data_IF_222968635206
#
_entry.id   IF_222968635206
#
_cell.length_a   1.000
_cell.length_b   1.000
_cell.length_c   1.000
_cell.angle_alpha   90.00
_cell.angle_beta   90.00
_cell.angle_gamma   90.00
#
_symmetry.space_group_name_H-M   'P 1'
#
loop_
_entity.id
_entity.type
_entity.pdbx_description
1 polymer ?
#
# COMPACT_ATOMS: atom_id res chain seq x y z
N UNK A 1 13.18 -22.66 19.75
CA UNK A 1 12.11 -22.42 19.33
C UNK A 1 12.17 -20.82 18.76
N UNK A 2 11.82 -20.83 17.66
CA UNK A 2 11.54 -19.35 17.06
C UNK A 2 11.23 -18.70 17.66
N UNK A 3 11.17 -17.29 18.47
CA UNK A 3 10.31 -16.45 18.82
C UNK A 3 9.92 -15.70 17.56
N UNK A 4 8.74 -16.15 17.95
CA UNK A 4 7.67 -15.56 16.45
C UNK A 4 7.63 -14.23 17.19
N UNK A 5 8.53 -13.00 17.25
CA UNK A 5 7.91 -11.68 17.73
C UNK A 5 7.41 -10.95 16.68
N UNK A 6 6.65 -11.03 15.43
CA UNK A 6 5.77 -10.68 14.71
C UNK A 6 4.35 -11.32 15.06
N UNK A 7 3.58 -10.73 15.95
CA UNK A 7 2.02 -11.46 16.37
C UNK A 7 1.26 -11.16 14.70
N UNK A 8 0.15 -11.60 14.59
CA UNK A 8 -0.93 -11.07 13.57
C UNK A 8 -1.31 -9.73 13.27
N UNK A 9 -1.50 -9.10 14.97
CA UNK A 9 -1.82 -7.69 15.58
C UNK A 9 -0.68 -7.08 14.95
N UNK A 10 0.59 -6.89 14.68
CA UNK A 10 1.43 -6.56 14.34
C UNK A 10 1.70 -6.20 12.69
N UNK A 11 1.39 -7.24 12.48
CA UNK A 11 0.80 -7.85 11.05
C UNK A 11 -0.12 -6.52 10.44
N UNK A 12 -1.45 -6.80 11.00
CA UNK A 12 -1.98 -6.26 10.34
C UNK A 12 -2.01 -4.62 10.71
N UNK A 13 -1.45 -4.09 11.50
CA UNK A 13 -0.96 -2.76 12.01
C UNK A 13 0.08 -2.41 11.03
N UNK A 14 0.99 -2.82 10.91
CA UNK A 14 1.44 -2.54 9.34
C UNK A 14 1.00 -2.28 8.14
N UNK A 15 -0.05 -3.37 7.72
CA UNK A 15 -0.76 -3.35 7.08
C UNK A 15 -1.54 -2.32 6.68
N UNK A 16 -2.12 -1.97 7.74
CA UNK A 16 -2.46 -0.38 7.70
C UNK A 16 -2.11 0.58 7.43
N UNK A 17 -0.44 0.86 8.26
CA UNK A 17 0.11 1.67 8.02
C UNK A 17 0.29 1.90 6.17
N UNK A 18 0.81 1.09 5.87
CA UNK A 18 1.48 1.01 4.41
C UNK A 18 -0.19 1.52 3.36
N UNK A 19 -1.05 1.40 3.26
CA UNK A 19 -2.27 2.00 3.18
C UNK A 19 -2.55 2.87 3.37
N UNK A 20 -2.33 3.81 4.14
CA UNK A 20 -1.94 5.20 4.83
C UNK A 20 -0.92 5.61 3.73
N UNK A 21 0.16 5.44 3.88
CA UNK A 21 0.99 5.49 2.83
C UNK A 21 0.34 6.00 1.54
N UNK A 22 0.10 4.80 1.24
CA UNK A 22 -0.23 4.55 -0.13
C UNK A 22 -1.76 5.30 -0.77
N UNK A 23 -2.77 5.93 0.43
CA UNK A 23 -3.51 6.80 0.44
C UNK A 23 -2.96 8.06 0.19
N UNK A 24 -1.96 8.54 1.18
CA UNK A 24 -1.02 9.58 1.13
C UNK A 24 -0.29 9.82 -0.58
N UNK A 25 0.03 8.79 -1.07
CA UNK A 25 0.66 8.94 -2.24
C UNK A 25 -0.48 9.27 -3.41
N UNK A 26 -1.27 8.32 -3.43
CA UNK A 26 -3.10 9.38 -4.64
C UNK A 26 -2.94 10.68 -4.03
N UNK A 27 -3.10 10.97 -2.87
CA UNK A 27 -3.38 12.41 -2.57
C UNK A 27 -2.44 13.75 -3.16
N UNK A 28 -1.04 13.52 -2.79
CA UNK A 28 0.24 13.86 -3.62
C UNK A 28 -0.09 13.68 -4.88
N UNK A 29 -0.16 12.86 -5.57
CA UNK A 29 0.03 12.83 -6.88
C UNK A 29 -1.33 13.44 -7.78
N UNK A 30 -2.89 13.16 -6.80
CA UNK A 30 -4.07 14.39 -7.57
C UNK A 30 -3.44 15.88 -7.03
N UNK A 31 -2.97 16.45 -6.39
CA UNK A 31 -2.54 17.79 -5.86
C UNK A 31 -1.23 18.16 -6.93
N UNK A 32 -0.58 16.77 -6.93
CA UNK A 32 1.13 17.67 -8.48
C UNK A 32 -0.26 17.80 -9.87
N UNK A 33 -1.13 16.92 -9.60
CA UNK A 33 -1.85 17.15 -11.30
C UNK A 33 -2.59 18.48 -11.05
N UNK A 34 -3.16 19.07 -10.24
CA UNK A 34 -3.99 19.82 -9.70
C UNK A 34 -3.06 20.94 -10.30
N UNK A 35 -1.76 21.35 -9.71
CA UNK A 35 -1.12 22.32 -10.20
C UNK A 35 -0.26 22.65 -11.21
N UNK A 36 -0.32 21.56 -12.11
CA UNK A 36 0.17 21.42 -13.59
C UNK A 36 -0.95 21.65 -14.52
N UNK A 37 -2.06 21.59 -13.92
CA UNK A 37 -3.17 22.20 -14.65
C UNK A 37 -3.56 23.53 -15.03
N UNK A 38 -3.17 23.76 -13.55
CA UNK A 38 -3.44 25.41 -12.99
C UNK A 38 -2.36 26.15 -13.90
N UNK A 39 -1.48 25.75 -13.82
CA UNK A 39 -0.35 26.56 -14.39
C UNK A 39 -0.54 26.81 -16.14
N UNK A 40 -1.81 26.05 -16.87
CA UNK A 40 -2.04 25.91 -17.95
C UNK A 40 -3.31 27.20 -18.38
N UNK A 41 -3.45 27.85 -16.66
CA UNK A 41 -4.16 29.20 -17.07
C UNK A 41 -3.27 30.27 -17.34
N UNK A 42 -2.03 30.48 -16.75
CA UNK A 42 -1.07 31.51 -16.98
C UNK A 42 0.09 31.19 -17.67
N UNK A 43 0.48 29.73 -18.52
CA UNK A 43 1.72 29.24 -19.76
C UNK A 43 0.93 28.90 -20.41
N UNK A 44 0.17 29.70 -21.46
CA UNK A 44 -0.33 28.71 -22.79
C UNK A 44 1.16 28.85 -24.09
N UNK A 45 0.95 27.43 -25.05
CA UNK A 45 1.91 27.51 -25.81
C UNK A 45 2.30 25.83 -25.76
N UNK A 46 3.06 25.97 -26.90
CA UNK A 46 3.68 24.33 -27.35
C UNK A 46 4.76 23.71 -26.21
N UNK A 47 5.10 24.67 -25.26
CA UNK A 47 6.17 23.92 -23.95
C UNK A 47 5.16 23.48 -22.89
N UNK A 48 4.14 24.05 -22.55
CA UNK A 48 2.84 23.87 -21.38
C UNK A 48 2.16 22.24 -22.32
N UNK A 49 2.24 22.44 -23.43
CA UNK A 49 1.55 20.77 -23.77
C UNK A 49 2.74 19.65 -23.85
N UNK A 50 3.76 20.22 -23.87
CA UNK A 50 4.66 18.79 -23.98
C UNK A 50 5.14 18.45 -22.35
N UNK A 51 4.94 19.73 -21.56
CA UNK A 51 5.07 19.32 -20.30
C UNK A 51 3.94 18.47 -19.12
N UNK A 52 2.55 19.18 -19.79
CA UNK A 52 1.23 18.03 -19.57
C UNK A 52 1.52 16.57 -20.23
N UNK A 53 2.01 16.70 -20.95
CA UNK A 53 1.87 15.39 -22.10
C UNK A 53 3.15 14.18 -21.41
N UNK A 54 4.14 14.76 -20.93
CA UNK A 54 5.25 14.99 -20.01
C UNK A 54 5.13 14.21 -18.53
N UNK A 55 3.58 14.48 -18.09
CA UNK A 55 3.56 14.43 -16.42
C UNK A 55 2.22 13.33 -16.68
N UNK A 56 1.74 13.51 -18.30
CA UNK A 56 0.49 12.34 -18.12
C UNK A 56 1.14 10.92 -18.77
N UNK A 57 2.40 10.88 -18.74
CA UNK A 57 3.22 9.27 -19.23
C UNK A 57 3.75 9.17 -18.07
N UNK A 58 3.87 9.43 -16.73
CA UNK A 58 4.37 9.09 -16.03
C UNK A 58 3.32 8.92 -14.58
N UNK A 59 2.09 8.91 -15.48
CA UNK A 59 0.82 8.44 -14.53
C UNK A 59 0.94 6.88 -13.89
N UNK A 60 1.21 6.67 -15.42
CA UNK A 60 1.20 4.70 -15.20
C UNK A 60 2.30 4.06 -14.15
N UNK A 61 3.32 4.99 -14.18
CA UNK A 61 4.51 4.74 -12.97
C UNK A 61 3.62 4.95 -11.40
N UNK A 62 2.57 6.17 -11.12
CA UNK A 62 2.13 6.41 -9.92
C UNK A 62 1.15 5.72 -9.62
N UNK A 63 -0.22 4.93 -10.61
CA UNK A 63 -0.54 3.96 -10.47
C UNK A 63 -0.24 2.61 -10.00
N UNK A 64 1.24 2.32 -10.59
CA UNK A 64 1.95 1.23 -10.23
C UNK A 64 2.32 1.42 -9.13
N UNK A 65 2.75 1.90 -8.67
CA UNK A 65 3.65 2.55 -7.65
C UNK A 65 2.30 2.04 -6.30
N UNK A 66 1.53 2.79 -6.34
CA UNK A 66 -0.23 2.90 -5.50
C UNK A 66 -0.43 1.54 -5.91
N UNK A 67 -0.51 0.47 -6.51
CA UNK A 67 -0.37 -1.06 -6.67
C UNK A 67 0.08 -2.03 -5.74
N UNK A 68 1.45 -1.54 -5.93
CA UNK A 68 2.48 -2.47 -5.49
C UNK A 68 2.56 -2.29 -3.78
N UNK A 69 1.78 -1.06 -3.28
CA UNK A 69 1.78 -0.50 -1.82
C UNK A 69 0.48 -1.54 -1.47
N UNK A 70 -0.79 -1.32 -2.39
CA UNK A 70 -1.40 -2.41 -2.08
C UNK A 70 -1.29 -4.03 -1.86
N UNK A 71 -0.36 -4.40 -3.12
CA UNK A 71 -0.02 -5.47 -3.03
C UNK A 71 1.01 -5.91 -1.61
N UNK A 72 1.83 -5.30 -1.06
CA UNK A 72 2.57 -5.17 0.23
C UNK A 72 1.72 -5.49 1.34
N UNK A 73 0.35 -4.50 1.31
CA UNK A 73 -0.74 -4.51 2.52
C UNK A 73 -1.18 -6.08 2.46
N UNK A 74 -1.60 -6.04 1.31
CA UNK A 74 -1.78 -7.83 1.43
C UNK A 74 -1.22 -8.97 1.44
N UNK A 75 0.05 -8.95 1.50
CA UNK A 75 0.88 -9.78 1.66
C UNK A 75 0.99 -9.82 3.49
N UNK A 76 0.89 -8.71 3.86
CA UNK A 76 1.35 -8.64 5.30
C UNK A 76 0.05 -9.53 6.06
N UNK A 77 -1.99 -8.81 5.60
CA UNK A 77 -2.69 -9.46 5.43
C UNK A 77 -2.58 -11.01 5.55
N UNK A 78 -2.09 -11.27 4.55
CA UNK A 78 -1.87 -12.82 4.26
C UNK A 78 -0.84 -13.49 5.67
N UNK A 79 -0.26 -13.08 5.37
CA UNK A 79 0.74 -13.54 6.73
C UNK A 79 0.26 -13.84 8.43
N UNK A 80 -0.43 -12.64 8.46
CA UNK A 80 -1.25 -12.16 9.58
C UNK A 80 -2.26 -13.57 10.00
N UNK A 81 -2.96 -13.47 9.16
CA UNK A 81 -3.67 -14.93 8.78
C UNK A 81 -3.63 -15.90 9.03
N UNK A 82 -2.07 -16.51 8.39
CA UNK A 82 -1.17 -17.85 8.47
C UNK A 82 -1.22 -17.79 9.50
N UNK A 83 -0.12 -17.08 10.24
CA UNK A 83 0.70 -16.91 11.55
C UNK A 83 -0.96 -17.15 12.63
N UNK A 84 -2.46 -16.48 12.43
CA UNK A 84 -3.36 -16.79 13.60
C UNK A 84 -3.89 -18.21 13.59
N UNK A 85 -4.16 -18.63 12.28
CA UNK A 85 -4.68 -20.30 11.66
C UNK A 85 -3.52 -21.27 12.47
N UNK A 86 -2.23 -21.01 12.51
CA UNK A 86 -1.27 -22.19 12.95
C UNK A 86 -1.16 -21.70 14.34
N UNK A 87 -1.06 -20.83 14.86
CA UNK A 87 -1.73 -20.43 16.56
C UNK A 87 -2.69 -21.10 16.80
N UNK A 88 -4.18 -21.15 16.59
CA UNK A 88 -5.15 -22.19 16.93
C UNK A 88 -4.99 -23.18 16.38
N UNK A 89 -4.65 -23.93 15.66
CA UNK A 89 -4.45 -25.00 15.14
C UNK A 89 -3.50 -25.53 16.43
N UNK A 90 -2.42 -25.37 16.98
CA UNK A 90 -1.83 -25.81 18.19
C UNK A 90 -2.53 -25.95 19.47
N UNK A 91 -2.99 -24.27 19.53
CA UNK A 91 -3.72 -24.63 20.64
C UNK A 91 -4.91 -26.04 20.95
N UNK A 92 -5.60 -25.95 19.54
CA UNK A 92 -6.30 -27.39 19.80
C UNK A 92 -5.88 -28.94 19.45
N UNK A 93 -4.51 -28.88 19.01
CA UNK A 93 -4.12 -29.49 19.35
C UNK A 93 -3.22 -30.20 20.79
N UNK A 94 -2.93 -28.96 21.61
CA UNK A 94 -3.10 -29.18 23.07
C UNK A 94 -3.60 -29.37 24.15
N UNK A 95 -4.95 -28.68 23.60
CA UNK A 95 -6.03 -29.22 23.85
C UNK A 95 -6.74 -30.48 24.03
N UNK A 96 -6.33 -31.25 23.08
CA UNK A 96 -6.42 -32.92 22.65
C UNK A 96 -5.82 -34.14 22.87
N UNK A 97 -4.41 -33.38 23.67
CA UNK A 97 -3.73 -34.36 24.03
C UNK A 97 -3.69 -34.36 25.90
N UNK A 98 -4.60 -33.85 26.67
CA UNK A 98 -5.20 -33.70 27.24
C UNK A 98 -6.07 -34.23 27.88
N UNK A 99 -7.10 -34.88 27.42
CA UNK A 99 -8.12 -35.67 27.31
C UNK A 99 -8.01 -36.89 26.60
#
# INVERSE_FOLDING_TARGET
MALIQVTPEVLNSKATEVRNLRSQHDDTMARLRSLILALNETWKGEAQAAFVAKFESMQSSFTSFSEMLEGYATLMDTAARELQNTDQGLKATMQSSFN
#
